data_IF_704486370796
#
_entry.id   IF_704486370796
#
_cell.length_a   1.000
_cell.length_b   1.000
_cell.length_c   1.000
_cell.angle_alpha   90.00
_cell.angle_beta   90.00
_cell.angle_gamma   90.00
#
_symmetry.space_group_name_H-M   'P 1'
#
loop_
_entity.id
_entity.type
_entity.pdbx_description
1 polymer ?
#
# COMPACT_ATOMS: atom_id res chain seq x y z
N UNK A 1 -6.88 16.15 -21.16
CA UNK A 1 -6.90 15.64 -20.09
C UNK A 1 -7.11 16.85 -18.19
N UNK A 2 -8.11 17.80 -18.78
CA UNK A 2 -8.09 18.77 -17.58
C UNK A 2 -9.11 18.20 -16.78
N UNK A 3 -8.82 18.36 -15.48
CA UNK A 3 -9.49 18.04 -14.10
C UNK A 3 -9.34 16.87 -13.37
N UNK A 4 -8.40 16.10 -13.74
CA UNK A 4 -8.27 14.93 -12.87
C UNK A 4 -7.36 15.69 -11.75
N UNK A 5 -7.13 15.31 -10.63
CA UNK A 5 -6.63 16.03 -9.07
C UNK A 5 -5.72 14.98 -9.28
N UNK A 6 -4.29 15.16 -8.68
CA UNK A 6 -3.07 14.06 -8.52
C UNK A 6 -3.86 13.16 -7.11
N UNK A 7 -3.18 12.54 -6.61
CA UNK A 7 -3.29 12.18 -5.29
C UNK A 7 -3.99 12.93 -3.90
N UNK A 8 -2.49 13.44 -3.71
CA UNK A 8 -2.33 14.92 -2.94
C UNK A 8 -3.36 16.01 -2.92
N UNK A 9 -3.58 16.49 -4.24
CA UNK A 9 -4.72 17.51 -4.49
C UNK A 9 -6.16 16.74 -4.45
N UNK A 10 -6.47 15.66 -4.36
CA UNK A 10 -7.46 14.74 -4.22
C UNK A 10 -7.87 14.73 -3.09
N UNK A 11 -6.72 14.49 -2.25
CA UNK A 11 -6.51 14.48 -0.74
C UNK A 11 -7.03 15.40 0.04
N UNK A 12 -6.40 16.74 -0.23
CA UNK A 12 -6.70 17.81 0.47
C UNK A 12 -8.10 18.71 -0.03
N UNK A 13 -9.02 17.96 -1.41
CA UNK A 13 -10.25 18.68 -1.84
C UNK A 13 -11.15 17.22 -1.00
N UNK A 14 -10.92 16.36 -0.75
CA UNK A 14 -12.04 15.73 -0.15
C UNK A 14 -11.95 15.94 1.40
N UNK A 15 -10.59 16.14 2.18
CA UNK A 15 -10.46 17.08 3.10
C UNK A 15 -11.35 18.43 3.99
N UNK A 16 -11.06 18.89 3.00
CA UNK A 16 -12.06 20.23 2.70
C UNK A 16 -13.64 20.49 2.68
N UNK A 17 -14.16 19.51 1.77
CA UNK A 17 -15.10 19.27 1.92
C UNK A 17 -15.90 17.92 2.38
N UNK A 18 -15.32 17.17 3.66
CA UNK A 18 -15.60 16.47 4.25
C UNK A 18 -16.69 16.80 5.53
N UNK A 19 -18.02 15.98 5.41
CA UNK A 19 -18.91 16.46 6.18
C UNK A 19 -19.27 15.46 7.33
N UNK A 20 -18.10 14.25 7.78
CA UNK A 20 -18.39 13.19 8.79
C UNK A 20 -16.90 13.31 9.19
N UNK A 21 -15.63 13.56 8.80
CA UNK A 21 -14.47 13.24 9.03
C UNK A 21 -13.21 14.95 8.80
N UNK A 22 -13.02 14.82 10.17
CA UNK A 22 -12.06 15.97 10.60
C UNK A 22 -10.50 16.06 10.92
N UNK A 23 -9.90 16.91 10.66
CA UNK A 23 -8.20 16.81 10.74
C UNK A 23 -8.54 17.51 12.26
N UNK A 24 -7.81 16.90 13.35
CA UNK A 24 -7.69 17.88 14.00
C UNK A 24 -6.08 17.91 14.37
N UNK A 25 -5.71 19.22 13.99
CA UNK A 25 -4.05 19.72 13.91
C UNK A 25 -3.51 19.80 15.20
N UNK A 26 -4.11 19.62 16.28
CA UNK A 26 -3.31 19.14 17.56
C UNK A 26 -2.70 17.86 17.81
N UNK A 27 -3.68 17.19 17.17
CA UNK A 27 -3.55 15.82 17.23
C UNK A 27 -2.56 15.17 16.01
N UNK A 28 -2.50 15.82 15.06
CA UNK A 28 -1.69 15.89 14.00
C UNK A 28 -0.22 16.01 14.08
N UNK A 29 -0.17 17.05 14.96
CA UNK A 29 1.04 17.47 15.96
C UNK A 29 2.00 16.54 16.72
N UNK A 30 0.86 15.88 17.70
CA UNK A 30 1.22 14.81 18.74
C UNK A 30 1.51 13.57 17.71
N UNK A 31 0.50 13.02 16.77
CA UNK A 31 1.46 12.30 15.67
C UNK A 31 2.62 12.10 15.38
N UNK A 32 3.26 13.47 14.91
CA UNK A 32 4.06 13.90 14.36
C UNK A 32 5.46 14.52 15.37
N UNK A 33 5.11 13.98 16.76
CA UNK A 33 6.24 14.26 17.35
C UNK A 33 6.34 12.75 17.76
N UNK A 34 5.60 11.92 17.92
CA UNK A 34 5.86 10.50 18.21
C UNK A 34 6.47 9.52 17.31
N UNK A 35 6.06 10.09 15.88
CA UNK A 35 7.14 9.33 14.93
C UNK A 35 8.30 9.87 14.93
N UNK A 36 8.45 11.13 15.28
CA UNK A 36 9.78 11.81 14.91
C UNK A 36 10.89 11.83 16.25
N UNK A 37 10.23 11.11 17.00
CA UNK A 37 10.62 10.23 17.78
C UNK A 37 11.18 9.00 17.76
N UNK A 38 10.55 8.38 16.85
CA UNK A 38 11.11 7.03 16.22
C UNK A 38 11.73 7.04 15.00
N UNK A 39 11.78 7.81 14.40
CA UNK A 39 12.41 8.44 13.29
C UNK A 39 13.91 7.98 13.32
N UNK A 40 14.57 7.90 14.38
CA UNK A 40 16.20 7.68 14.11
C UNK A 40 16.36 6.07 14.77
N UNK A 41 14.84 5.80 14.70
CA UNK A 41 15.20 4.22 15.14
C UNK A 41 14.69 3.06 14.25
N UNK A 42 15.15 1.93 14.72
CA UNK A 42 15.57 0.89 13.03
C UNK A 42 14.61 0.44 12.41
N UNK A 43 13.68 0.92 13.69
CA UNK A 43 12.27 0.31 12.48
C UNK A 43 11.37 1.52 11.47
N UNK A 44 12.18 2.51 11.37
CA UNK A 44 12.46 3.99 10.03
C UNK A 44 13.46 4.06 9.27
N UNK A 45 14.45 3.08 9.46
CA UNK A 45 15.24 2.76 8.10
C UNK A 45 15.00 2.20 7.25
N UNK A 46 16.02 2.52 6.13
CA UNK A 46 15.32 2.06 4.46
C UNK A 46 15.50 0.46 4.76
N UNK A 47 16.53 0.03 5.37
CA UNK A 47 16.78 -1.59 5.18
C UNK A 47 15.95 -2.36 5.86
N UNK A 48 14.90 -1.36 6.67
CA UNK A 48 13.75 -2.16 7.57
C UNK A 48 12.60 -2.65 6.89
N UNK A 49 12.14 -2.51 5.94
CA UNK A 49 11.29 -3.30 5.13
C UNK A 49 11.51 -4.67 4.65
N UNK A 50 13.05 -4.70 4.31
CA UNK A 50 13.38 -6.11 3.84
C UNK A 50 13.57 -6.69 5.31
N UNK A 51 14.00 -6.42 6.37
CA UNK A 51 14.02 -6.71 7.78
C UNK A 51 12.91 -7.41 8.67
N UNK A 52 11.69 -6.71 8.08
CA UNK A 52 9.97 -6.54 8.43
C UNK A 52 9.38 -7.94 8.45
N UNK A 53 9.41 -8.79 7.62
CA UNK A 53 9.34 -10.15 7.37
C UNK A 53 10.22 -11.15 6.35
N UNK A 54 9.84 -12.34 7.19
CA UNK A 54 10.64 -13.62 6.35
C UNK A 54 10.39 -13.65 4.69
N UNK A 55 9.02 -13.03 5.09
CA UNK A 55 8.51 -13.52 3.00
C UNK A 55 9.45 -12.15 2.14
N UNK A 56 9.59 -11.55 2.66
CA UNK A 56 9.92 -10.67 2.00
C UNK A 56 11.57 -10.89 1.52
N UNK A 57 11.50 -10.32 -0.21
CA UNK A 57 12.85 -10.65 -0.73
C UNK A 57 14.25 -10.04 0.00
N UNK A 58 15.30 -10.40 0.01
CA UNK A 58 16.35 -10.27 0.80
C UNK A 58 17.16 -10.03 -0.05
N UNK A 59 17.68 -9.98 -1.73
CA UNK A 59 18.78 -9.46 -2.31
C UNK A 59 17.51 -8.26 -3.06
N UNK A 60 18.24 -7.44 -3.70
CA UNK A 60 18.02 -5.73 -4.09
C UNK A 60 18.44 -6.14 -5.78
N UNK A 61 17.70 -7.37 -6.34
CA UNK A 61 18.02 -7.55 -7.61
C UNK A 61 16.55 -7.47 -8.49
N UNK A 62 16.86 -7.79 -10.21
CA UNK A 62 15.43 -7.76 -10.88
C UNK A 62 14.32 -9.11 -10.53
N UNK A 63 14.81 -9.57 -10.03
CA UNK A 63 14.25 -10.74 -9.38
C UNK A 63 13.27 -10.36 -8.40
N UNK A 64 13.86 -9.55 -7.41
CA UNK A 64 13.05 -8.68 -6.29
C UNK A 64 12.30 -7.87 -6.58
N UNK A 65 12.66 -6.94 -7.53
CA UNK A 65 11.53 -5.89 -8.28
C UNK A 65 9.96 -6.84 -9.10
N UNK A 66 10.93 -7.58 -9.64
CA UNK A 66 9.28 -8.18 -10.50
C UNK A 66 8.82 -9.26 -9.39
N UNK A 67 9.09 -9.99 -8.35
CA UNK A 67 8.58 -10.33 -7.00
C UNK A 67 7.47 -9.04 -6.61
N UNK A 68 7.99 -7.78 -6.15
CA UNK A 68 7.42 -6.67 -5.05
C UNK A 68 6.19 -6.25 -6.48
N UNK A 69 6.76 -6.25 -7.66
CA UNK A 69 5.44 -6.24 -8.58
C UNK A 69 3.94 -7.03 -8.74
N UNK A 70 4.60 -8.13 -9.03
CA UNK A 70 3.32 -9.24 -8.90
C UNK A 70 2.73 -8.77 -7.76
N UNK A 71 3.20 -9.41 -6.27
CA UNK A 71 2.63 -9.04 -5.03
C UNK A 71 1.73 -7.92 -5.10
N UNK A 72 1.97 -7.00 -5.72
CA UNK A 72 1.25 -5.33 -5.71
C UNK A 72 0.38 -5.53 -6.54
N UNK A 73 0.70 -6.20 -7.76
CA UNK A 73 -0.88 -6.30 -8.65
C UNK A 73 -1.28 -7.36 -8.42
N UNK A 74 -1.43 -7.89 -7.18
CA UNK A 74 -2.48 -9.05 -6.52
C UNK A 74 -2.64 -8.66 -5.04
N UNK A 75 -2.38 -6.74 -4.69
CA UNK A 75 -2.78 -7.01 -3.27
C UNK A 75 -4.12 -6.08 -3.17
N UNK A 76 -4.72 -7.07 -3.39
CA UNK A 76 -6.63 -6.88 -2.87
C UNK A 76 -6.58 -7.54 -1.95
N UNK A 77 -8.31 -7.30 -1.76
CA UNK A 77 -9.19 -8.72 -1.18
C UNK A 77 -8.37 -9.47 0.06
N UNK A 78 -8.28 -9.24 1.33
CA UNK A 78 -7.98 -10.58 2.08
C UNK A 78 -9.01 -10.79 3.00
N UNK A 79 -9.96 -10.24 2.77
CA UNK A 79 -11.49 -9.89 3.86
C UNK A 79 -11.69 -11.43 3.97
N UNK A 80 -11.87 -12.08 5.20
CA UNK A 80 -13.01 -13.21 5.04
C UNK A 80 -14.33 -11.88 5.96
N UNK A 81 -15.16 -13.08 6.19
CA UNK A 81 -16.40 -12.32 6.83
C UNK A 81 -16.79 -12.96 8.40
N UNK A 82 -16.17 -14.51 8.42
CA UNK A 82 -15.86 -14.64 9.37
C UNK A 82 -14.26 -15.42 9.97
N UNK A 83 -13.82 -15.12 11.43
CA UNK A 83 -12.84 -15.28 11.57
C UNK A 83 -12.17 -16.81 11.50
N UNK A 84 -13.36 -17.72 11.47
CA UNK A 84 -12.66 -18.74 11.22
C UNK A 84 -12.85 -19.64 9.83
N UNK A 85 -13.15 -18.82 8.61
CA UNK A 85 -13.00 -18.92 7.59
C UNK A 85 -12.01 -18.08 6.45
N UNK A 86 -11.04 -18.31 7.13
CA UNK A 86 -9.84 -18.03 6.11
C UNK A 86 -9.07 -18.61 5.19
N UNK A 87 -8.40 -18.37 4.39
CA UNK A 87 -7.21 -18.72 3.24
C UNK A 87 -6.05 -18.51 3.84
N UNK A 88 -5.78 -19.64 4.66
CA UNK A 88 -4.54 -20.16 4.98
C UNK A 88 -3.28 -20.35 3.95
N UNK A 89 -2.21 -20.54 4.23
CA UNK A 89 -1.21 -20.52 3.21
C UNK A 89 -0.01 -20.95 4.16
N UNK A 90 0.55 -22.24 4.14
CA UNK A 90 1.40 -22.89 4.75
C UNK A 90 2.86 -22.88 3.82
N UNK A 91 3.63 -22.59 4.50
CA UNK A 91 5.46 -22.48 4.16
C UNK A 91 6.33 -21.97 4.71
N UNK A 92 7.07 -23.50 4.65
CA UNK A 92 8.45 -23.45 5.48
C UNK A 92 8.01 -23.55 7.14
N UNK A 93 6.92 -24.34 7.27
CA UNK A 93 6.52 -24.32 8.55
C UNK A 93 5.89 -23.41 9.50
N UNK A 94 5.49 -22.44 8.62
CA UNK A 94 4.46 -21.50 9.45
C UNK A 94 3.15 -21.50 8.46
N UNK A 95 2.42 -20.92 8.83
CA UNK A 95 0.87 -20.64 8.27
C UNK A 95 0.54 -19.66 8.61
N UNK A 96 0.20 -18.61 7.15
CA UNK A 96 0.05 -17.53 7.17
C UNK A 96 -1.17 -17.06 6.57
N UNK A 97 -1.58 -15.93 6.56
CA UNK A 97 -3.08 -15.71 6.70
C UNK A 97 -3.19 -14.20 6.21
N UNK A 98 -4.58 -13.45 5.31
CA UNK A 98 -4.24 -12.08 5.13
C UNK A 98 -3.47 -12.00 3.59
N UNK A 99 -2.58 -11.13 3.83
CA UNK A 99 -2.06 -10.53 2.69
C UNK A 99 -0.66 -11.10 2.49
N UNK A 100 -0.14 -11.66 3.78
CA UNK A 100 1.18 -12.84 4.06
C UNK A 100 0.51 -14.03 3.25
N UNK A 101 -0.32 -14.41 3.51
CA UNK A 101 -1.22 -15.77 2.58
C UNK A 101 -0.81 -15.60 0.68
N UNK A 102 -0.73 -14.35 0.70
CA UNK A 102 -0.35 -14.03 -0.62
C UNK A 102 1.25 -14.28 -0.99
N UNK A 103 2.01 -13.58 -0.41
CA UNK A 103 3.40 -13.81 -0.55
C UNK A 103 4.03 -15.37 -0.20
N UNK A 104 3.57 -16.18 0.99
CA UNK A 104 3.80 -17.39 1.29
C UNK A 104 2.88 -18.02 0.23
N UNK A 105 2.04 -17.79 -0.97
CA UNK A 105 1.90 -18.80 -1.78
C UNK A 105 2.55 -18.71 -3.07
N UNK A 106 3.11 -17.24 -3.47
CA UNK A 106 4.07 -16.77 -4.37
C UNK A 106 5.53 -17.67 -3.91
N UNK A 107 5.97 -17.52 -2.85
CA UNK A 107 7.03 -18.69 -2.66
C UNK A 107 7.22 -19.30 -2.63
N UNK A 108 6.18 -20.10 -2.15
CA UNK A 108 5.75 -21.27 -2.09
C UNK A 108 5.80 -22.05 -3.90
N UNK A 109 4.91 -21.22 -4.64
CA UNK A 109 5.27 -21.67 -6.13
C UNK A 109 7.05 -21.62 -6.94
N UNK A 110 7.61 -20.38 -6.30
CA UNK A 110 9.01 -20.18 -6.79
C UNK A 110 10.13 -21.21 -6.50
N UNK A 111 9.43 -21.83 -5.02
CA UNK A 111 10.02 -23.12 -4.85
C UNK A 111 9.89 -24.67 -5.54
N UNK A 112 8.69 -24.50 -5.54
CA UNK A 112 7.95 -25.53 -6.41
C UNK A 112 8.92 -25.25 -7.91
N UNK A 113 9.16 -24.38 -8.28
CA UNK A 113 10.03 -24.05 -9.71
C UNK A 113 8.90 -23.53 -10.68
N UNK A 114 7.70 -23.15 -10.15
CA UNK A 114 6.90 -22.38 -10.93
C UNK A 114 7.71 -20.78 -10.89
N UNK A 115 7.49 -20.59 -12.60
CA UNK A 115 8.12 -18.64 -12.90
C UNK A 115 6.50 -17.77 -12.51
N UNK A 116 6.22 -17.93 -11.29
CA UNK A 116 4.86 -16.93 -10.76
C UNK A 116 5.57 -15.90 -11.28
N UNK A 117 6.50 -14.96 -10.94
CA UNK A 117 6.76 -13.90 -11.43
C UNK A 117 7.69 -13.37 -12.69
N UNK A 118 7.35 -14.34 -13.51
CA UNK A 118 7.86 -14.03 -14.82
C UNK A 118 6.87 -13.50 -16.32
N UNK A 119 6.99 -12.36 -16.52
CA UNK A 119 5.80 -11.94 -17.35
C UNK A 119 5.52 -12.73 -18.47
N UNK A 120 6.30 -13.32 -19.14
CA UNK A 120 6.00 -14.40 -20.31
C UNK A 120 4.98 -15.75 -19.78
N UNK A 121 5.28 -16.03 -18.28
CA UNK A 121 4.26 -17.27 -17.61
C UNK A 121 2.95 -17.01 -17.45
N UNK A 122 3.22 -15.73 -16.17
CA UNK A 122 1.67 -14.92 -16.02
C UNK A 122 1.26 -14.49 -17.30
N UNK A 123 1.25 -14.21 -18.74
CA UNK A 123 0.63 -13.38 -19.59
C UNK A 123 -0.24 -14.35 -19.99
N UNK A 124 0.17 -16.19 -19.92
CA UNK A 124 -0.36 -17.31 -20.57
C UNK A 124 -1.42 -17.97 -19.80
N UNK A 125 -1.03 -17.77 -18.07
CA UNK A 125 -1.40 -18.87 -17.08
C UNK A 125 -3.00 -18.65 -17.41
N UNK A 126 -3.08 -20.37 -17.15
CA UNK A 126 -4.65 -20.60 -17.05
C UNK A 126 -4.94 -20.52 -15.95
N UNK A 127 -6.52 -20.02 -15.32
CA UNK A 127 -7.13 -20.02 -14.54
C UNK A 127 -7.08 -21.38 -13.69
N UNK A 128 -6.66 -22.02 -13.59
CA UNK A 128 -6.55 -23.53 -12.68
C UNK A 128 -5.20 -23.44 -12.56
N UNK A 129 -3.95 -23.30 -13.34
CA UNK A 129 -2.98 -22.98 -12.48
C UNK A 129 -2.60 -21.82 -11.80
N UNK A 130 -3.60 -20.59 -11.77
CA UNK A 130 -3.75 -19.89 -10.41
C UNK A 130 -4.01 -20.52 -9.85
N UNK A 131 -5.36 -21.26 -9.75
CA UNK A 131 -5.57 -21.62 -8.48
C UNK A 131 -5.07 -22.67 -7.54
N UNK A 132 -4.12 -23.56 -8.49
CA UNK A 132 -2.75 -24.09 -7.61
C UNK A 132 -1.85 -23.47 -7.18
N UNK A 133 -1.51 -22.57 -7.72
CA UNK A 133 -0.81 -21.21 -7.35
C UNK A 133 -1.11 -20.58 -6.19
N UNK A 134 -2.06 -20.36 -5.66
CA UNK A 134 -2.66 -19.35 -5.01
C UNK A 134 -3.47 -20.05 -3.75
N UNK A 135 -3.23 -21.79 -3.93
CA UNK A 135 -4.51 -22.52 -3.18
C UNK A 135 -4.02 -22.28 -1.71
N UNK A 136 -5.36 -22.24 -1.20
CA UNK A 136 -5.36 -22.45 0.63
C UNK A 136 -4.99 -23.67 0.96
N UNK A 137 -4.46 -23.70 2.00
CA UNK A 137 -4.18 -25.43 2.78
C UNK A 137 -5.79 -25.59 3.78
N UNK A 138 -6.57 -24.63 3.41
CA UNK A 138 -7.75 -24.77 3.86
C UNK A 138 -8.90 -24.56 2.77
N UNK A 139 -9.97 -25.01 3.16
CA UNK A 139 -11.53 -25.10 2.16
C UNK A 139 -11.72 -23.72 1.78
N UNK A 140 -10.92 -22.79 1.98
CA UNK A 140 -11.30 -21.55 1.77
C UNK A 140 -10.18 -20.75 0.48
N UNK A 141 -10.95 -20.79 -0.89
CA UNK A 141 -9.92 -20.13 -1.35
C UNK A 141 -9.49 -18.57 -1.42
N UNK A 142 -8.24 -18.28 -1.92
CA UNK A 142 -7.93 -17.18 -2.08
C UNK A 142 -8.69 -16.31 -2.74
N UNK A 143 -9.37 -15.02 -2.24
CA UNK A 143 -10.22 -14.49 -2.27
C UNK A 143 -9.97 -14.22 -3.97
N UNK A 144 -11.33 -13.73 -5.01
CA UNK A 144 -11.47 -13.20 -6.14
C UNK A 144 -10.44 -13.61 -7.09
N UNK A 145 -10.35 -15.10 -6.84
CA UNK A 145 -9.43 -15.53 -8.16
C UNK A 145 -9.16 -15.32 -9.30
N UNK A 146 -10.52 -15.59 -9.75
CA UNK A 146 -10.82 -14.84 -11.49
C UNK A 146 -10.22 -13.98 -11.54
N UNK A 147 -10.42 -12.79 -10.53
CA UNK A 147 -9.90 -11.13 -10.95
C UNK A 147 -8.69 -11.27 -11.41
N UNK A 148 -7.77 -12.09 -9.95
CA UNK A 148 -6.18 -12.22 -10.19
C UNK A 148 -5.70 -12.67 -11.26
N UNK A 149 -6.65 -13.67 -12.07
CA UNK A 149 -6.18 -14.17 -12.78
C UNK A 149 -6.30 -13.24 -13.96
N UNK A 150 -7.20 -12.82 -14.00
CA UNK A 150 -7.09 -11.52 -15.39
C UNK A 150 -6.48 -10.79 -15.23
N UNK A 151 -6.14 -9.85 -14.25
CA UNK A 151 -5.02 -9.33 -13.76
C UNK A 151 -3.66 -9.39 -14.08
N UNK A 152 -3.46 -10.64 -13.89
CA UNK A 152 -2.09 -11.39 -13.81
C UNK A 152 -2.12 -11.01 -15.54
N UNK A 153 -2.88 -11.74 -16.29
CA UNK A 153 -3.02 -12.09 -17.55
C UNK A 153 -2.67 -10.66 -18.79
N UNK A 154 -3.31 -9.55 -18.04
CA UNK A 154 -3.30 -8.57 -18.70
C UNK A 154 -1.96 -7.41 -18.42
N UNK A 155 -1.57 -7.74 -17.23
CA UNK A 155 -0.57 -7.15 -16.95
C UNK A 155 0.85 -8.03 -17.29
N UNK A 156 0.65 -8.96 -17.66
CA UNK A 156 1.82 -10.04 -18.21
C UNK A 156 2.42 -9.38 -19.57
N UNK A 157 0.88 -9.41 -20.49
CA UNK A 157 1.12 -9.08 -21.76
C UNK A 157 1.21 -7.79 -22.14
N UNK A 158 0.96 -6.56 -21.08
CA UNK A 158 1.37 -5.30 -21.01
C UNK A 158 3.10 -4.73 -20.42
N UNK A 159 3.63 -5.98 -20.28
CA UNK A 159 4.89 -6.09 -19.90
C UNK A 159 5.56 -6.46 -21.05
N UNK A 160 5.62 -7.21 -21.74
CA UNK A 160 5.77 -8.20 -22.66
C UNK A 160 5.84 -7.21 -23.85
N UNK A 161 4.45 -6.20 -24.27
CA UNK A 161 4.45 -5.45 -25.18
C UNK A 161 5.12 -4.08 -25.00
N UNK A 162 5.66 -3.57 -23.77
CA UNK A 162 5.86 -2.17 -23.70
C UNK A 162 7.11 -1.76 -22.40
N UNK A 163 7.63 -3.10 -22.72
CA UNK A 163 8.65 -3.48 -21.32
C UNK A 163 9.81 -4.27 -21.20
N UNK A 164 9.61 -4.84 -22.38
CA UNK A 164 10.63 -6.03 -22.58
C UNK A 164 10.49 -7.38 -21.65
N UNK A 165 9.29 -7.37 -20.93
CA UNK A 165 9.01 -8.49 -20.21
C UNK A 165 9.28 -8.39 -18.50
N UNK A 166 10.18 -7.23 -18.60
CA UNK A 166 10.30 -6.91 -17.26
C UNK A 166 9.78 -5.63 -16.23
N UNK A 167 9.62 -5.41 -15.15
CA UNK A 167 8.87 -3.93 -14.35
C UNK A 167 10.11 -4.00 -14.12
N UNK A 168 11.55 -3.94 -14.10
CA UNK A 168 12.58 -2.88 -13.87
C UNK A 168 12.95 -2.26 -14.72
N UNK A 169 12.05 -2.48 -16.50
CA UNK A 169 12.31 -1.39 -17.34
C UNK A 169 11.46 -0.40 -17.28
N UNK A 170 9.97 -0.74 -16.57
CA UNK A 170 9.76 0.42 -16.76
C UNK A 170 9.86 1.25 -15.19
N UNK A 171 10.68 0.72 -14.03
CA UNK A 171 11.33 1.38 -13.42
C UNK A 171 12.03 2.12 -13.89
N UNK A 172 12.92 2.18 -14.82
CA UNK A 172 14.33 2.84 -15.76
C UNK A 172 13.89 3.63 -16.42
N UNK A 173 12.67 3.31 -17.35
CA UNK A 173 12.27 4.52 -18.10
C UNK A 173 11.54 5.44 -16.92
N UNK A 174 11.41 5.24 -15.58
CA UNK A 174 11.08 6.77 -14.64
C UNK A 174 12.02 7.59 -14.69
N UNK A 175 13.19 7.21 -15.48
CA UNK A 175 14.19 8.00 -14.99
C UNK A 175 14.50 8.55 -13.57
N UNK A 176 14.40 7.74 -12.83
CA UNK A 176 15.01 7.84 -11.02
C UNK A 176 14.12 9.46 -10.79
N UNK A 177 12.27 9.31 -11.46
CA UNK A 177 11.50 9.83 -10.70
C UNK A 177 10.08 9.04 -10.80
N UNK A 178 9.55 9.13 -8.48
CA UNK A 178 8.77 8.53 -8.18
C UNK A 178 7.22 8.93 -8.88
N UNK A 179 7.22 9.99 -9.27
CA UNK A 179 6.00 10.61 -10.04
C UNK A 179 5.64 10.22 -11.04
N UNK A 180 7.28 10.57 -12.58
CA UNK A 180 7.19 9.46 -13.30
C UNK A 180 6.59 7.88 -13.52
N UNK A 181 7.45 7.27 -12.67
CA UNK A 181 7.22 5.89 -12.15
C UNK A 181 5.12 5.82 -12.26
N UNK A 182 4.67 6.21 -11.06
CA UNK A 182 3.31 6.43 -10.88
C UNK A 182 2.65 6.91 -11.96
N UNK A 183 3.06 7.65 -12.52
CA UNK A 183 2.65 7.98 -13.51
C UNK A 183 2.41 6.87 -15.01
N UNK A 184 3.63 6.00 -15.57
CA UNK A 184 3.89 4.82 -15.88
C UNK A 184 3.01 3.93 -15.65
N UNK A 185 2.87 3.62 -14.39
CA UNK A 185 1.98 2.70 -13.90
C UNK A 185 0.29 3.13 -14.62
N UNK A 186 -0.16 3.91 -13.72
CA UNK A 186 -1.37 4.18 -13.70
C UNK A 186 -1.67 4.32 -15.27
N UNK A 187 -0.95 4.56 -16.16
CA UNK A 187 -1.29 4.94 -17.47
C UNK A 187 -1.18 3.66 -18.52
N UNK A 188 -0.13 2.65 -18.13
CA UNK A 188 0.15 1.64 -18.69
C UNK A 188 -0.94 0.47 -17.94
N UNK A 189 -1.00 0.36 -16.82
CA UNK A 189 -1.83 -0.82 -16.02
C UNK A 189 -3.07 -0.58 -15.61
N UNK A 190 -4.52 -0.82 -16.39
CA UNK A 190 -5.46 -0.46 -15.95
C UNK A 190 -5.95 -0.55 -14.98
N UNK A 191 -5.64 -2.11 -13.84
CA UNK A 191 -5.87 -2.35 -12.61
C UNK A 191 -5.70 -1.60 -11.76
N UNK A 192 -4.75 -0.83 -12.00
CA UNK A 192 -4.02 0.33 -10.54
C UNK A 192 -4.39 1.91 -10.79
N UNK A 193 -5.50 2.23 -11.68
CA UNK A 193 -6.30 3.03 -12.33
C UNK A 193 -7.71 3.45 -11.27
N UNK A 194 -7.12 3.96 -10.10
CA UNK A 194 -7.98 4.41 -8.81
C UNK A 194 -8.40 5.79 -8.69
N UNK A 195 -9.61 6.07 -9.50
CA UNK A 195 -10.25 7.28 -9.88
C UNK A 195 -11.85 7.40 -9.68
N UNK A 196 -12.55 8.15 -9.27
CA UNK A 196 -13.63 8.43 -9.07
C UNK A 196 -14.53 9.95 -9.29
N UNK A 197 -15.71 10.36 -9.22
CA UNK A 197 -16.05 11.19 -8.71
C UNK A 197 -16.38 11.81 -7.32
N UNK A 198 -15.75 13.13 -6.78
CA UNK A 198 -16.60 13.55 -5.68
C UNK A 198 -17.00 14.91 -5.28
N UNK A 199 -18.15 15.58 -5.27
CA UNK A 199 -18.36 16.72 -5.43
C UNK A 199 -18.38 17.59 -6.42
N UNK A 200 -18.47 16.61 -7.29
CA UNK A 200 -18.54 17.10 -8.69
C UNK A 200 -16.98 17.40 -9.59
N UNK A 201 -15.77 16.95 -9.18
CA UNK A 201 -14.22 17.07 -9.09
C UNK A 201 -14.15 15.24 -9.65
N UNK A 202 -13.04 15.24 -10.71
CA UNK A 202 -12.38 14.00 -10.50
C UNK A 202 -11.50 13.96 -9.70
N UNK A 203 -11.51 12.71 -8.69
CA UNK A 203 -10.27 12.62 -7.86
C UNK A 203 -9.70 10.72 -8.12
N UNK A 204 -8.18 11.25 -8.10
CA UNK A 204 -7.39 10.12 -7.77
C UNK A 204 -6.89 9.72 -6.36
N UNK A 205 -6.95 8.33 -6.30
CA UNK A 205 -6.20 7.96 -5.12
C UNK A 205 -4.61 7.07 -5.17
N UNK A 206 -5.30 6.38 -6.40
CA UNK A 206 -3.66 5.11 -6.97
C UNK A 206 -3.06 4.52 -6.03
N UNK A 207 -4.02 3.95 -5.03
CA UNK A 207 -3.70 3.83 -4.03
C UNK A 207 -2.40 2.62 -3.60
N UNK A 208 -2.48 1.36 -4.71
CA UNK A 208 -2.20 0.26 -5.07
C UNK A 208 -0.65 0.95 -5.84
N UNK A 209 -1.18 1.79 -6.64
CA UNK A 209 0.27 2.42 -7.46
C UNK A 209 1.11 3.00 -6.82
N UNK A 210 0.67 4.03 -5.61
CA UNK A 210 1.76 4.09 -4.62
C UNK A 210 2.28 3.30 -4.10
N UNK A 211 1.93 2.22 -3.57
CA UNK A 211 2.17 1.23 -2.69
C UNK A 211 3.24 0.51 -3.51
N UNK A 212 3.17 0.00 -4.61
CA UNK A 212 4.40 -0.07 -5.73
C UNK A 212 5.55 0.58 -5.78
N UNK A 213 5.77 2.12 -6.07
CA UNK A 213 6.25 2.94 -6.03
C UNK A 213 7.15 2.57 -4.60
N UNK A 214 6.27 2.76 -3.73
CA UNK A 214 7.20 3.04 -2.74
C UNK A 214 7.91 1.24 -1.95
N UNK A 215 7.24 0.45 -2.44
CA UNK A 215 7.87 -0.88 -2.30
C UNK A 215 9.18 -1.36 -3.64
N UNK A 216 8.74 -0.72 -4.51
CA UNK A 216 10.08 -0.50 -5.53
C UNK A 216 10.87 0.00 -4.97
N UNK A 217 11.17 1.31 -4.00
CA UNK A 217 11.77 2.04 -3.64
C UNK A 217 12.44 1.00 -2.50
N UNK A 218 11.51 0.48 -1.70
CA UNK A 218 12.24 0.04 -0.41
C UNK A 218 12.71 -1.45 -0.80
N UNK A 219 12.64 -2.34 -1.79
CA UNK A 219 13.20 -3.14 -2.08
C UNK A 219 14.72 -3.28 -2.65
N UNK A 220 14.76 -1.89 -3.09
CA UNK A 220 15.56 -1.54 -4.31
C UNK A 220 16.81 -0.66 -2.97
N UNK A 221 16.20 -0.23 -1.93
CA UNK A 221 16.95 0.12 -0.88
C UNK A 221 17.67 1.66 -1.51
N UNK A 222 16.81 2.55 -1.68
CA UNK A 222 16.60 3.63 -2.41
C UNK A 222 18.19 3.80 -3.53
N UNK A 223 19.04 2.65 -3.31
CA UNK A 223 20.00 2.77 -4.33
C UNK A 223 19.50 2.41 -5.60
N UNK A 224 20.49 2.18 -6.74
CA UNK A 224 20.62 2.21 -8.09
C UNK A 224 19.05 2.60 -9.04
N UNK A 225 18.61 1.74 -9.34
CA UNK A 225 17.25 1.71 -10.48
C UNK A 225 16.52 2.04 -9.28
N UNK A 226 16.60 2.22 -7.99
CA UNK A 226 15.55 2.93 -7.03
C UNK A 226 16.01 3.85 -6.18
N UNK A 227 16.77 4.77 -6.67
CA UNK A 227 16.96 5.67 -6.41
C UNK A 227 16.92 6.96 -6.61
N UNK A 228 15.10 7.38 -6.30
CA UNK A 228 14.34 8.36 -6.80
C UNK A 228 14.35 9.61 -5.69
N UNK A 229 14.07 10.73 -7.27
CA UNK A 229 14.98 12.06 -6.34
C UNK A 229 14.27 12.71 -5.72
N UNK A 230 12.94 12.24 -5.67
CA UNK A 230 11.39 13.14 -5.67
C UNK A 230 10.37 11.98 -4.50
N UNK A 231 11.21 10.91 -4.05
CA UNK A 231 10.71 9.44 -3.05
C UNK A 231 8.80 10.19 -2.32
N UNK A 232 10.04 11.00 -1.92
CA UNK A 232 8.92 12.33 -0.64
C UNK A 232 7.28 12.33 -1.28
N UNK A 233 7.38 12.50 -2.65
CA UNK A 233 6.07 13.24 -3.29
C UNK A 233 4.90 12.49 -3.12
N UNK A 234 5.11 10.71 -3.23
CA UNK A 234 4.09 9.69 -2.90
C UNK A 234 3.55 9.88 -1.26
N UNK A 235 2.35 9.71 -1.02
CA UNK A 235 1.58 9.96 -0.23
C UNK A 235 1.63 8.85 1.02
N UNK A 236 0.69 8.91 1.82
CA UNK A 236 0.36 8.04 2.83
C UNK A 236 -0.67 7.11 2.07
N UNK A 237 -0.91 5.87 2.25
CA UNK A 237 -2.29 5.29 1.47
C UNK A 237 -3.07 5.10 1.68
N UNK A 238 -4.20 4.86 1.46
CA UNK A 238 -5.58 4.85 1.88
C UNK A 238 -5.98 3.08 2.65
N UNK A 239 -5.65 3.58 3.71
CA UNK A 239 -5.68 1.96 4.62
C UNK A 239 -7.09 1.97 5.44
N UNK A 240 -7.39 1.31 5.91
CA UNK A 240 -8.84 0.85 6.85
C UNK A 240 -8.72 0.58 8.07
N UNK A 241 -7.10 0.27 8.34
CA UNK A 241 -6.46 0.30 9.75
C UNK A 241 -6.29 1.61 10.14
N UNK A 242 -5.34 2.37 9.39
CA UNK A 242 -4.92 3.94 9.51
C UNK A 242 -6.02 4.62 10.14
N UNK A 243 -7.29 4.93 9.70
CA UNK A 243 -8.19 6.09 10.20
C UNK A 243 -8.21 5.51 11.64
N UNK A 244 -8.35 3.99 11.70
CA UNK A 244 -8.38 3.93 13.48
C UNK A 244 -7.31 4.39 14.10
N UNK A 245 -6.46 4.15 14.02
CA UNK A 245 -4.91 4.57 14.53
C UNK A 245 -4.75 6.13 14.39
N UNK A 246 -5.60 6.89 13.64
CA UNK A 246 -5.85 8.31 13.29
C UNK A 246 -6.74 8.89 14.30
N UNK A 247 -8.14 8.01 14.63
CA UNK A 247 -8.73 8.66 15.53
C UNK A 247 -8.44 8.32 17.29
N UNK A 248 -7.78 7.52 17.12
CA UNK A 248 -7.05 6.89 18.66
C UNK A 248 -6.29 7.57 18.85
N UNK A 249 -5.65 8.50 18.30
CA UNK A 249 -4.12 9.17 18.44
C UNK A 249 -4.95 10.94 18.53
N UNK A 250 -6.49 10.50 17.96
CA UNK A 250 -7.14 12.02 18.10
C UNK A 250 -6.53 13.11 16.78
N UNK A 251 -5.49 12.54 15.86
CA UNK A 251 -5.49 13.37 14.80
C UNK A 251 -6.91 13.30 13.57
N UNK A 252 -7.40 12.42 13.63
CA UNK A 252 -9.12 12.72 12.90
C UNK A 252 -10.22 12.19 14.25
N UNK A 253 -11.27 13.24 13.78
CA UNK A 253 -12.49 13.06 14.21
C UNK A 253 -13.07 12.51 13.64
N UNK A 254 -14.29 12.01 14.08
CA UNK A 254 -15.88 11.65 13.41
C UNK A 254 -17.07 12.96 13.45
N UNK A 255 -17.90 13.35 12.94
CA UNK A 255 -19.06 13.69 13.69
C UNK A 255 -19.84 12.82 14.52
N UNK A 256 -20.79 12.99 15.51
CA UNK A 256 -21.80 12.06 16.18
C UNK A 256 -22.48 10.97 15.20
N UNK A 257 -23.16 11.72 14.03
CA UNK A 257 -23.85 10.88 13.12
C UNK A 257 -23.36 9.55 13.01
N UNK A 258 -21.97 9.67 12.06
CA UNK A 258 -21.02 8.70 11.75
C UNK A 258 -20.43 7.94 12.57
N UNK A 259 -20.24 8.37 13.94
CA UNK A 259 -19.63 7.84 15.25
C UNK A 259 -20.87 6.71 15.32
N UNK A 260 -21.94 7.03 15.43
CA UNK A 260 -23.35 6.45 15.98
C UNK A 260 -23.68 5.37 14.95
N UNK A 261 -23.72 5.81 13.27
CA UNK A 261 -23.34 4.74 12.30
C UNK A 261 -22.76 3.70 12.18
N UNK A 262 -21.40 3.72 12.92
CA UNK A 262 -20.17 2.90 13.30
C UNK A 262 -20.65 2.02 14.20
N UNK A 263 -20.99 2.44 15.62
CA UNK A 263 -21.30 1.92 16.79
C UNK A 263 -22.71 0.99 16.72
N UNK A 264 -23.15 1.38 16.11
CA UNK A 264 -24.60 0.69 15.81
C UNK A 264 -24.22 -0.74 14.48
N UNK A 265 -23.95 -0.54 13.57
CA UNK A 265 -23.06 -1.66 12.70
C UNK A 265 -22.29 -2.60 13.40
N UNK A 266 -21.09 -1.83 14.02
CA UNK A 266 -20.65 -2.94 15.20
C UNK A 266 -21.38 -3.98 15.88
N UNK A 267 -22.68 -3.06 16.68
CA UNK A 267 -23.48 -3.90 17.09
C UNK A 267 -24.01 -5.63 16.74
N UNK A 268 -24.57 -4.55 15.30
CA UNK A 268 -25.28 -5.71 14.15
C UNK A 268 -24.49 -6.68 13.63
N UNK A 269 -23.19 -5.98 13.42
CA UNK A 269 -22.48 -7.11 12.46
C UNK A 269 -21.36 -7.77 13.54
N UNK A 270 -21.60 -9.08 13.65
CA UNK A 270 -20.79 -10.04 14.06
C UNK A 270 -19.24 -10.43 12.98
N UNK A 271 -18.88 -8.85 12.20
CA UNK A 271 -18.01 -8.70 10.91
C UNK A 271 -17.04 -8.12 11.51
N UNK A 272 -15.75 -8.41 11.00
CA UNK A 272 -14.74 -7.47 11.13
C UNK A 272 -14.71 -5.89 10.50
N UNK A 273 -16.28 -5.61 9.31
CA UNK A 273 -15.95 -4.75 8.60
C UNK A 273 -15.84 -3.38 9.62
N UNK A 274 -16.86 -3.18 10.31
CA UNK A 274 -16.92 -2.04 11.46
C UNK A 274 -16.58 -2.07 12.54
N UNK A 275 -15.42 -3.18 13.20
CA UNK A 275 -14.54 -3.03 14.12
C UNK A 275 -13.46 -2.68 13.25
N UNK A 276 -13.26 -2.39 12.00
CA UNK A 276 -11.89 -1.72 11.22
C UNK A 276 -12.21 0.14 11.46
N UNK A 277 -13.05 -0.05 12.11
CA UNK A 277 -13.59 1.75 12.19
C UNK A 277 -13.97 2.70 13.80
N UNK A 278 -13.46 1.32 14.73
CA UNK A 278 -13.56 1.78 15.89
C UNK A 278 -12.19 2.41 16.64
N UNK A 279 -11.76 2.97 17.85
CA UNK A 279 -10.38 3.58 18.12
C UNK A 279 -9.90 1.70 18.83
N UNK A 280 -8.84 1.56 18.37
CA UNK A 280 -7.56 0.90 18.79
C UNK A 280 -7.67 0.80 20.72
N UNK A 281 -7.11 -0.30 21.35
CA UNK A 281 -6.93 -0.08 22.43
C UNK A 281 -5.91 0.11 22.66
N UNK A 282 -4.55 -0.11 22.15
CA UNK A 282 -3.23 0.47 22.31
C UNK A 282 -2.66 0.77 20.99
N UNK A 283 -1.39 1.49 21.00
CA UNK A 283 -0.47 2.03 20.01
C UNK A 283 0.10 0.97 19.41
N UNK A 284 0.79 0.00 20.37
CA UNK A 284 1.68 -0.48 19.56
C UNK A 284 0.80 -1.92 18.69
N UNK A 285 -0.09 -2.12 19.20
CA UNK A 285 -1.60 -2.87 18.59
C UNK A 285 -1.42 -2.36 17.02
N UNK A 286 -1.38 -0.72 17.06
CA UNK A 286 -1.78 -0.43 15.93
C UNK A 286 -0.84 -0.56 14.86
N UNK A 287 0.71 -0.42 15.47
CA UNK A 287 1.49 -0.16 14.61
C UNK A 287 1.98 -1.38 13.67
N UNK A 288 1.88 -2.54 14.55
CA UNK A 288 1.59 -3.46 13.93
C UNK A 288 0.63 -4.00 12.89
N UNK A 289 -0.73 -4.05 13.05
CA UNK A 289 -1.69 -4.38 12.74
C UNK A 289 -1.67 -3.45 11.05
N UNK A 290 -1.51 -2.05 11.21
CA UNK A 290 -1.48 -1.60 9.43
C UNK A 290 0.16 -1.83 9.02
N UNK A 291 0.11 -2.38 7.88
CA UNK A 291 0.93 -2.42 6.90
C UNK A 291 1.49 -1.15 6.64
N UNK A 292 0.86 0.24 6.39
CA UNK A 292 0.62 1.36 6.19
C UNK A 292 1.88 2.09 6.70
N UNK A 293 2.40 1.64 7.99
CA UNK A 293 3.31 2.44 8.81
C UNK A 293 4.33 1.96 8.15
N UNK A 294 4.84 1.04 7.51
CA UNK A 294 5.93 0.70 6.89
C UNK A 294 7.00 1.26 6.14
N UNK A 295 5.64 2.42 4.96
CA UNK A 295 6.25 2.68 3.83
C UNK A 295 6.20 4.63 4.49
N UNK A 296 6.51 4.70 5.87
CA UNK A 296 6.57 5.70 6.58
C UNK A 296 8.29 6.37 6.18
N UNK A 297 8.94 5.26 5.66
CA UNK A 297 10.07 6.07 5.45
C UNK A 297 10.42 6.68 4.11
N UNK A 298 9.93 5.89 3.16
CA UNK A 298 9.73 6.92 1.46
C UNK A 298 8.18 8.16 1.79
N UNK A 299 7.59 7.95 2.92
CA UNK A 299 6.77 9.39 2.81
C UNK A 299 7.41 10.19 3.41
N UNK A 300 8.16 10.12 4.63
CA UNK A 300 8.81 10.76 5.59
C UNK A 300 9.95 11.35 4.85
N UNK A 301 10.71 10.71 4.02
CA UNK A 301 12.18 11.02 3.09
C UNK A 301 13.03 10.86 4.27
N UNK A 302 13.02 9.75 4.81
CA UNK A 302 14.05 9.72 6.24
C UNK A 302 14.97 9.88 5.74
N UNK A 303 16.17 11.01 6.60
CA UNK A 303 17.14 11.05 5.94
C UNK A 303 18.60 10.12 6.44
N UNK A 304 19.13 9.31 5.25
CA UNK A 304 20.25 8.74 5.61
C UNK A 304 21.18 8.80 4.34
N UNK A 305 21.07 9.76 3.52
CA UNK A 305 21.77 9.93 2.02
C UNK A 305 22.38 11.00 2.09
N UNK A 306 23.89 10.82 3.09
CA UNK A 306 24.95 11.30 2.29
C UNK A 306 25.71 10.54 1.48
N UNK A 307 24.80 10.76 0.17
CA UNK A 307 25.88 10.72 -1.25
C UNK A 307 24.83 10.95 -2.17
N UNK A 308 24.03 11.77 -2.04
CA UNK A 308 23.21 12.14 -3.38
C UNK A 308 22.99 13.69 -2.83
N UNK A 309 23.91 14.46 -3.30
CA UNK A 309 24.01 15.64 -2.52
C UNK A 309 23.65 17.07 -3.32
N UNK A 310 22.47 17.82 -3.03
CA UNK A 310 22.01 19.45 -2.82
C UNK A 310 20.84 19.50 -3.25
N UNK A 311 20.21 19.36 -1.48
CA UNK A 311 19.16 20.26 -1.57
C UNK A 311 19.25 20.49 0.15
N UNK A 312 19.23 21.78 0.89
CA UNK A 312 19.44 22.30 2.50
C UNK A 312 17.48 22.01 2.58
N UNK A 313 17.58 20.91 3.91
CA UNK A 313 16.01 21.15 3.55
C UNK A 313 16.26 21.25 5.16
N UNK A 314 15.49 22.06 5.77
CA UNK A 314 15.21 22.77 7.40
C UNK A 314 13.88 22.29 8.26
N UNK A 315 14.07 22.82 9.10
CA UNK A 315 12.68 22.05 10.45
C UNK A 315 11.42 22.73 9.83
N UNK A 316 11.41 23.18 8.70
CA UNK A 316 10.23 23.98 8.09
C UNK A 316 9.48 22.62 7.46
N UNK A 317 10.13 21.75 6.76
CA UNK A 317 9.55 20.77 6.01
C UNK A 317 8.68 19.90 6.33
N UNK A 318 9.42 19.69 8.05
CA UNK A 318 8.87 18.06 8.79
C UNK A 318 7.49 18.53 8.87
N UNK A 319 6.65 19.42 9.60
CA UNK A 319 5.48 20.18 9.82
C UNK A 319 4.73 19.76 8.92
N UNK A 320 5.00 20.44 7.85
CA UNK A 320 4.03 20.24 6.49
C UNK A 320 4.18 18.36 6.07
N UNK A 321 5.04 17.79 5.86
CA UNK A 321 5.00 16.57 5.41
C UNK A 321 3.97 15.59 6.39
N UNK A 322 3.90 15.77 7.52
CA UNK A 322 2.88 15.18 8.16
C UNK A 322 1.34 16.05 8.36
N UNK A 323 1.78 17.42 8.20
CA UNK A 323 -0.01 17.80 7.97
C UNK A 323 -0.78 17.22 6.71
N UNK A 324 0.44 17.05 5.27
CA UNK A 324 -0.10 16.87 4.26
C UNK A 324 -0.09 15.19 4.35
N UNK A 325 0.31 14.23 5.08
CA UNK A 325 0.36 13.18 5.47
C UNK A 325 -0.97 12.90 6.75
N UNK A 326 -1.66 13.94 6.79
CA UNK A 326 -3.03 13.56 7.23
C UNK A 326 -4.10 14.51 6.08
N UNK A 327 -4.01 15.44 5.75
CA UNK A 327 -4.72 15.61 4.80
C UNK A 327 -5.33 14.62 3.77
N UNK A 328 -3.88 13.93 3.29
CA UNK A 328 -4.28 12.51 2.62
C UNK A 328 -5.18 11.68 3.13
N UNK A 329 -5.53 11.64 4.41
CA UNK A 329 -6.09 10.79 5.51
C UNK A 329 -7.76 10.88 5.71
N UNK A 330 -8.01 12.43 5.74
CA UNK A 330 -9.49 12.36 5.64
C UNK A 330 -10.41 11.81 4.63
N UNK A 331 -9.31 12.14 3.24
CA UNK A 331 -9.85 11.49 2.18
C UNK A 331 -10.48 10.04 1.75
N UNK A 332 -10.57 9.22 2.89
CA UNK A 332 -10.78 7.97 2.42
C UNK A 332 -11.35 7.17 3.72
N UNK A 333 -12.05 8.20 4.70
CA UNK A 333 -13.49 7.34 5.47
C UNK A 333 -14.75 7.38 4.31
N UNK A 334 -14.63 7.61 3.34
CA UNK A 334 -15.94 7.95 2.73
C UNK A 334 -16.46 6.80 1.98
N UNK A 335 -15.57 5.25 1.88
CA UNK A 335 -15.45 4.72 1.20
C UNK A 335 -15.76 3.14 2.18
N UNK A 336 -16.46 3.08 3.17
CA UNK A 336 -16.62 2.27 3.82
C UNK A 336 -18.26 2.37 4.67
N UNK A 337 -19.12 3.06 4.20
CA UNK A 337 -20.23 3.49 4.34
C UNK A 337 -21.75 2.92 3.56
#
# INVERSE_FOLDING_TARGET
>A
MDGLLTPRESAKFVAENSRDVFIDGGGVRRVAELLLAKASGPELRVGAWKALHELNPRAADEAAVNWVFVIDTLNFSFWSEHDEHKCLVGYRGSTYSGYWSLCAAVNRALDEGIPITSASYYATVTLDQVRHVLRSDTDIPMPLIEERHRILNETGKILLEKFEGSFLNCVRKSDKSAQKLLNLIVESFPSYRDVTQFEGKRISFYKRAQILVADTWSVLEGKGDGCFKDISSITMFADYRLPQVLVHLGALKYSDALLEKLLKAFRSLKSRCCRAMLPLKTWEEAFLASSSFWWLPAVLGVPGLEKCSHMGIGKKWRSEAVHFGVLSWSGIVFWSL
#
